data_IF_115859130049
#
_entry.id   IF_115859130049
#
_cell.length_a   1.000
_cell.length_b   1.000
_cell.length_c   1.000
_cell.angle_alpha   90.00
_cell.angle_beta   90.00
_cell.angle_gamma   90.00
#
_symmetry.space_group_name_H-M   'P 1'
#
loop_
_entity.id
_entity.type
_entity.pdbx_description
1 polymer ?
#
# COMPACT_ATOMS: atom_id res chain seq x y z
N UNK A 1 -3.83 -17.68 -21.11
CA UNK A 1 -3.58 -18.76 -19.50
C UNK A 1 -2.98 -19.85 -20.21
N UNK A 2 -1.49 -20.03 -19.99
CA UNK A 2 -0.97 -21.50 -20.91
C UNK A 2 -1.38 -22.24 -19.71
N UNK A 3 -2.00 -23.95 -20.33
CA UNK A 3 -2.14 -24.56 -19.34
C UNK A 3 -0.90 -25.69 -19.13
N UNK A 4 -0.74 -25.82 -17.84
CA UNK A 4 0.21 -26.92 -17.21
C UNK A 4 1.88 -26.41 -16.24
N UNK A 5 1.77 -25.08 -16.73
CA UNK A 5 3.21 -24.52 -15.95
C UNK A 5 3.07 -24.05 -14.76
N UNK A 6 3.21 -24.79 -13.69
CA UNK A 6 3.54 -24.70 -12.09
C UNK A 6 4.45 -22.92 -12.01
N UNK A 7 4.11 -22.05 -11.89
CA UNK A 7 4.86 -20.97 -11.61
C UNK A 7 5.50 -21.29 -9.88
N UNK A 8 6.27 -21.79 -9.85
CA UNK A 8 6.86 -21.14 -8.62
C UNK A 8 7.29 -19.65 -8.43
N UNK A 9 6.60 -19.16 -7.32
CA UNK A 9 6.79 -18.30 -6.83
C UNK A 9 8.00 -18.27 -6.15
N UNK A 10 8.88 -17.10 -7.36
CA UNK A 10 10.53 -16.72 -6.48
C UNK A 10 10.44 -15.74 -5.68
N UNK A 11 9.70 -15.13 -5.24
CA UNK A 11 9.40 -14.09 -4.09
C UNK A 11 8.12 -14.25 -3.47
N UNK A 12 8.40 -13.80 -2.54
CA UNK A 12 6.93 -13.83 -1.48
C UNK A 12 6.92 -12.20 -1.10
N UNK A 13 5.88 -11.94 -1.30
CA UNK A 13 5.14 -10.94 -0.63
C UNK A 13 4.08 -11.13 0.32
N UNK A 14 4.85 -10.14 1.63
CA UNK A 14 4.32 -10.05 2.85
C UNK A 14 4.00 -8.66 3.05
N UNK A 15 2.92 -8.73 3.88
CA UNK A 15 1.76 -7.77 4.03
C UNK A 15 1.25 -8.08 5.64
N UNK A 16 2.00 -6.73 5.97
CA UNK A 16 1.73 -6.85 7.95
C UNK A 16 0.95 -5.61 8.65
N UNK A 17 0.50 -5.57 9.28
CA UNK A 17 0.04 -4.82 10.55
C UNK A 17 0.48 -4.25 11.75
N UNK A 18 1.55 -2.82 11.37
CA UNK A 18 1.53 -2.06 13.12
C UNK A 18 0.38 -1.54 13.70
N UNK A 19 0.17 -1.84 14.67
CA UNK A 19 -0.36 -0.85 15.58
C UNK A 19 0.53 -0.11 16.66
N UNK A 20 -0.08 1.11 16.60
CA UNK A 20 1.18 2.46 17.29
C UNK A 20 0.90 1.78 18.62
N UNK A 21 1.91 1.94 19.73
CA UNK A 21 1.99 1.84 20.91
C UNK A 21 1.83 0.09 21.50
N UNK A 22 1.56 -1.03 20.52
CA UNK A 22 1.96 -2.51 20.51
C UNK A 22 3.02 -2.78 19.98
N UNK A 23 3.28 -3.93 20.51
CA UNK A 23 4.46 -4.62 20.35
C UNK A 23 4.40 -5.90 19.49
N UNK A 24 5.40 -6.09 18.31
CA UNK A 24 5.05 -7.03 17.45
C UNK A 24 4.56 -6.33 15.61
N UNK A 25 4.51 -6.87 15.15
CA UNK A 25 3.53 -6.79 13.68
C UNK A 25 2.88 -8.20 13.50
N UNK A 26 1.68 -8.06 13.02
CA UNK A 26 0.61 -8.89 12.92
C UNK A 26 0.50 -9.24 10.81
N UNK A 27 0.68 -10.30 10.62
CA UNK A 27 0.53 -10.71 9.21
C UNK A 27 -0.82 -10.49 8.91
N UNK A 28 -0.71 -10.16 7.72
CA UNK A 28 -2.01 -9.32 7.09
C UNK A 28 -2.16 -10.67 5.70
N UNK A 29 -1.14 -10.72 4.97
CA UNK A 29 -1.42 -11.38 3.78
C UNK A 29 0.45 -11.96 3.75
N UNK A 30 0.75 -13.26 3.28
CA UNK A 30 1.53 -13.77 2.75
C UNK A 30 1.59 -14.54 1.51
N UNK A 31 1.67 -13.89 0.00
CA UNK A 31 1.28 -14.06 -1.37
C UNK A 31 2.55 -14.64 -2.08
N UNK A 32 2.63 -15.61 -2.58
CA UNK A 32 3.54 -16.12 -3.71
C UNK A 32 3.59 -15.24 -5.07
N UNK A 33 4.78 -14.33 -5.25
CA UNK A 33 4.86 -13.56 -6.31
C UNK A 33 5.72 -14.19 -7.58
N UNK A 34 4.94 -14.28 -8.98
CA UNK A 34 6.11 -13.91 -9.81
C UNK A 34 7.07 -12.87 -9.77
N UNK A 35 8.46 -13.03 -10.38
CA UNK A 35 9.22 -11.93 -10.21
C UNK A 35 9.30 -10.62 -11.50
N UNK A 36 8.06 -11.20 -12.26
CA UNK A 36 7.46 -10.22 -13.10
C UNK A 36 6.27 -9.47 -12.65
N UNK A 37 5.87 -9.67 -11.47
CA UNK A 37 4.84 -8.85 -10.79
C UNK A 37 5.26 -7.55 -11.00
N UNK A 38 3.97 -6.78 -12.09
CA UNK A 38 4.38 -5.51 -12.37
C UNK A 38 3.48 -4.25 -11.37
N UNK A 39 3.59 -3.01 -11.61
CA UNK A 39 3.58 -2.07 -10.64
C UNK A 39 1.51 -2.50 -10.29
N UNK A 40 1.38 -2.54 -11.77
CA UNK A 40 -0.77 -2.76 -11.59
C UNK A 40 -0.53 -3.94 -10.70
N UNK A 41 -0.21 -5.30 -11.03
CA UNK A 41 -0.04 -6.53 -10.13
C UNK A 41 -0.48 -5.96 -8.31
N UNK A 42 1.11 -5.31 -7.99
CA UNK A 42 1.57 -4.69 -6.53
C UNK A 42 0.33 -3.99 -6.70
N UNK A 43 -0.23 -2.65 -7.15
CA UNK A 43 -1.55 -1.72 -6.87
C UNK A 43 -2.70 -2.59 -6.27
N UNK A 44 -3.08 -3.39 -7.45
CA UNK A 44 -4.11 -4.45 -7.11
C UNK A 44 -4.06 -5.05 -5.69
N UNK A 45 -2.88 -5.46 -5.13
CA UNK A 45 -3.05 -6.25 -3.93
C UNK A 45 -2.79 -5.29 -2.72
N UNK A 46 -2.42 -3.83 -2.92
CA UNK A 46 -2.84 -2.94 -2.00
C UNK A 46 -3.97 -2.60 -1.70
N UNK A 47 -4.57 -2.67 -2.98
CA UNK A 47 -6.05 -1.99 -2.94
C UNK A 47 -7.13 -2.93 -2.00
N UNK A 48 -6.78 -4.40 -2.34
CA UNK A 48 -7.27 -5.61 -1.96
C UNK A 48 -7.24 -5.39 -0.70
N UNK A 49 -6.15 -5.23 0.12
CA UNK A 49 -5.45 -5.03 1.82
C UNK A 49 -6.71 -3.95 2.30
N UNK A 50 -6.36 -3.11 1.66
CA UNK A 50 -7.07 -1.32 2.11
C UNK A 50 -8.42 -2.15 2.08
N UNK A 51 -9.04 -2.42 1.00
CA UNK A 51 -10.23 -2.46 0.97
C UNK A 51 -11.07 -3.93 1.82
N UNK A 52 -10.13 -4.72 2.55
CA UNK A 52 -10.45 -5.70 3.68
C UNK A 52 -10.23 -5.29 4.66
N UNK A 53 -9.40 -4.16 5.34
CA UNK A 53 -9.45 -3.18 6.70
C UNK A 53 -10.44 -2.18 6.98
N UNK A 54 -11.06 -1.71 5.26
CA UNK A 54 -12.27 -0.97 5.55
C UNK A 54 -13.68 -1.57 5.93
N UNK A 55 -13.58 -2.53 4.98
CA UNK A 55 -15.08 -3.39 5.14
C UNK A 55 -15.17 -4.19 6.28
N UNK A 56 -14.06 -4.83 6.87
CA UNK A 56 -14.28 -5.80 7.91
C UNK A 56 -14.54 -5.15 9.32
N UNK A 57 -15.44 -5.13 9.58
CA UNK A 57 -16.16 -4.53 11.30
C UNK A 57 -15.22 -4.72 12.33
N UNK A 58 -14.14 -5.57 12.20
CA UNK A 58 -13.20 -6.00 13.60
C UNK A 58 -12.40 -4.48 13.24
N UNK A 59 -12.00 -4.42 11.65
CA UNK A 59 -10.93 -3.25 11.91
C UNK A 59 -11.34 -1.57 11.34
N UNK A 60 -12.88 -1.67 10.86
CA UNK A 60 -12.94 -0.43 10.85
C UNK A 60 -13.32 0.63 12.06
N UNK A 61 -13.75 -0.55 13.25
CA UNK A 61 -13.33 0.28 14.74
C UNK A 61 -12.00 0.74 15.17
N UNK A 62 -11.41 -0.19 14.86
CA UNK A 62 -9.78 -0.11 15.28
C UNK A 62 -8.77 0.77 15.27
N UNK A 63 -8.88 0.99 13.52
CA UNK A 63 -7.64 0.98 13.19
C UNK A 63 -8.05 2.39 12.03
N UNK A 64 -7.32 3.23 12.26
CA UNK A 64 -7.26 4.50 10.92
C UNK A 64 -5.82 3.77 10.83
N UNK A 65 -5.87 3.76 9.22
CA UNK A 65 -4.73 3.71 8.26
C UNK A 65 -4.27 4.86 8.32
N UNK A 66 -2.63 5.02 9.07
CA UNK A 66 -1.79 6.46 9.30
C UNK A 66 -0.36 6.33 8.40
N UNK A 67 -0.08 4.90 7.56
CA UNK A 67 0.92 4.84 6.86
C UNK A 67 0.79 3.69 6.30
N UNK A 68 1.35 3.69 5.39
CA UNK A 68 1.58 2.53 4.28
C UNK A 68 3.48 3.08 3.86
N UNK A 69 4.08 1.54 4.52
CA UNK A 69 5.72 1.32 3.62
C UNK A 69 5.47 0.12 3.25
N UNK A 70 6.46 0.23 2.06
CA UNK A 70 6.97 -0.74 1.04
C UNK A 70 8.48 -1.16 0.94
N UNK A 71 8.75 -2.33 0.63
CA UNK A 71 10.35 -1.90 0.65
C UNK A 71 10.61 -0.84 -0.47
N UNK A 72 12.15 -0.77 -0.67
CA UNK A 72 12.35 -0.08 -1.47
C UNK A 72 12.28 -0.35 -3.13
N UNK A 73 11.81 -1.36 -3.60
CA UNK A 73 11.68 -1.54 -4.95
C UNK A 73 11.10 -0.66 -6.04
N UNK A 74 11.53 -0.38 -6.82
CA UNK A 74 11.00 0.58 -8.10
C UNK A 74 9.75 0.75 -8.24
N UNK A 75 9.35 -1.06 -8.51
CA UNK A 75 7.63 -1.29 -8.87
C UNK A 75 6.34 -0.97 -7.34
N UNK A 76 7.33 -1.15 -6.23
CA UNK A 76 6.62 -0.65 -5.39
C UNK A 76 6.07 0.80 -4.88
N UNK A 77 7.34 1.64 -5.38
CA UNK A 77 7.05 2.85 -5.23
C UNK A 77 5.98 3.44 -6.27
N UNK A 78 6.70 2.87 -7.26
CA UNK A 78 5.56 3.71 -8.61
C UNK A 78 3.86 3.34 -8.02
N UNK A 79 3.97 1.89 -7.55
CA UNK A 79 2.67 1.93 -7.38
C UNK A 79 2.01 2.60 -5.67
N UNK A 80 2.81 2.86 -5.07
CA UNK A 80 2.71 3.74 -3.36
C UNK A 80 2.50 5.59 -4.31
N UNK A 81 3.45 5.51 -5.09
CA UNK A 81 2.91 7.17 -5.50
C UNK A 81 1.35 6.55 -6.50
N UNK A 82 0.90 5.73 -7.66
CA UNK A 82 -0.12 6.09 -7.78
C UNK A 82 -1.06 6.15 -7.02
N UNK A 83 -1.55 4.88 -6.13
CA UNK A 83 -2.23 5.47 -4.88
C UNK A 83 -2.08 6.15 -3.98
N UNK A 84 -1.29 6.96 -3.91
CA UNK A 84 -1.25 7.98 -2.79
C UNK A 84 -1.21 9.18 -3.09
N UNK A 85 -0.39 9.02 -4.15
CA UNK A 85 0.43 11.35 -4.44
C UNK A 85 0.26 11.28 -6.07
N UNK A 86 -0.48 10.36 -6.53
CA UNK A 86 -1.04 11.09 -8.25
C UNK A 86 -1.78 11.94 -8.03
N UNK A 87 -2.93 12.29 -7.35
CA UNK A 87 -4.28 13.11 -7.31
C UNK A 87 -3.59 14.45 -6.24
N UNK A 88 -3.86 15.02 -7.73
CA UNK A 88 -3.78 16.66 -6.77
C UNK A 88 -4.34 16.84 -5.73
N UNK A 89 -4.24 17.36 -4.70
CA UNK A 89 -4.59 17.84 -3.60
C UNK A 89 -5.15 18.97 -3.54
N UNK A 90 -6.56 19.61 -3.69
CA UNK A 90 -7.75 20.88 -3.82
C UNK A 90 -7.31 21.60 -3.13
N UNK A 91 -7.05 22.73 -3.43
CA UNK A 91 -6.40 23.88 -2.51
C UNK A 91 -7.38 24.11 -1.35
N UNK A 92 -8.52 23.92 -1.53
CA UNK A 92 -9.52 23.98 -0.19
C UNK A 92 -9.56 22.64 0.72
N UNK A 93 -8.50 21.65 0.57
CA UNK A 93 -8.24 20.68 1.00
C UNK A 93 -7.61 21.17 2.47
N UNK A 94 -7.83 21.09 3.83
CA UNK A 94 -6.98 21.38 4.84
C UNK A 94 -5.59 21.03 4.82
N UNK A 95 -5.48 19.70 4.24
CA UNK A 95 -4.70 18.95 3.89
C UNK A 95 -3.51 19.97 3.33
N UNK A 96 -3.70 20.60 2.07
CA UNK A 96 -3.14 21.19 0.94
C UNK A 96 -2.50 22.36 1.69
N UNK A 97 -3.27 23.37 2.76
CA UNK A 97 -2.88 24.52 3.68
C UNK A 97 -1.49 23.93 4.01
N UNK A 98 -1.62 22.74 5.24
CA UNK A 98 -0.57 22.29 5.86
C UNK A 98 0.48 21.92 5.15
N UNK A 99 0.53 20.89 3.67
CA UNK A 99 1.72 20.49 3.01
C UNK A 99 2.34 21.72 2.28
N UNK A 100 1.74 22.84 2.13
CA UNK A 100 2.35 23.50 1.16
C UNK A 100 3.72 24.60 2.08
N UNK A 101 3.13 24.60 3.21
CA UNK A 101 3.91 24.61 4.22
C UNK A 101 5.49 24.08 4.19
N UNK A 102 5.33 22.82 4.36
CA UNK A 102 6.53 21.92 4.21
C UNK A 102 7.61 22.22 2.98
N UNK A 103 8.98 22.85 3.63
CA UNK A 103 10.44 23.14 2.92
C UNK A 103 10.51 21.77 2.40
N UNK A 104 10.65 21.78 1.16
CA UNK A 104 11.01 20.72 -0.11
C UNK A 104 10.24 19.76 -0.31
N UNK A 105 8.89 20.00 -0.04
CA UNK A 105 7.93 18.86 -0.94
C UNK A 105 7.06 20.09 -1.84
N UNK A 106 7.47 19.11 -2.91
CA UNK A 106 6.49 19.72 -4.08
C UNK A 106 5.09 19.50 -4.23
N UNK A 107 4.25 20.42 -3.76
CA UNK A 107 2.69 19.64 -4.40
C UNK A 107 2.43 20.12 -5.91
N UNK A 108 2.08 19.29 -6.27
CA UNK A 108 1.78 19.54 -7.65
C UNK A 108 0.43 19.78 -7.96
#
# INVERSE_FOLDING_TARGET
MDEGCIHMGKEMTIATLKIFGECGVSPLLAAPMCKAADALEMEGVVQKIFHFLQVNPLFLKMVQLWSFVTDGDATQHLAGFRLFLWHKLADDNPLHAMVSKLQGLKIM
#
